data_IF_097808989241
#
_entry.id   IF_097808989241
#
_cell.length_a   1.000
_cell.length_b   1.000
_cell.length_c   1.000
_cell.angle_alpha   90.00
_cell.angle_beta   90.00
_cell.angle_gamma   90.00
#
_symmetry.space_group_name_H-M   'P 1'
#
loop_
_entity.id
_entity.type
_entity.pdbx_description
1 polymer ?
#
# COMPACT_ATOMS: atom_id res chain seq x y z
N UNK A 1 2.83 -9.47 7.74
CA UNK A 1 1.53 -10.31 8.45
C UNK A 1 1.17 -11.84 7.46
N UNK A 2 0.81 -12.77 7.36
CA UNK A 2 0.63 -13.63 6.84
C UNK A 2 -1.12 -14.14 6.80
N UNK A 3 -1.79 -13.25 5.96
CA UNK A 3 -3.00 -13.14 6.28
C UNK A 3 -3.72 -12.34 4.93
N UNK A 4 -5.14 -12.22 5.27
CA UNK A 4 -5.83 -11.78 3.74
C UNK A 4 -6.23 -10.17 4.52
N UNK A 5 -5.64 -9.48 3.79
CA UNK A 5 -5.93 -7.77 4.04
C UNK A 5 -7.48 -7.73 3.72
N UNK A 6 -8.14 -6.75 4.63
CA UNK A 6 -9.48 -6.30 4.58
C UNK A 6 -9.29 -4.77 3.31
N UNK A 7 -10.55 -4.90 3.18
CA UNK A 7 -10.85 -3.67 2.09
C UNK A 7 -10.67 -2.69 2.45
N UNK A 8 -10.29 -2.35 3.75
CA UNK A 8 -10.45 -1.08 4.46
C UNK A 8 -9.09 -0.50 4.69
N UNK A 9 -8.25 -1.42 4.80
CA UNK A 9 -6.55 -1.62 4.66
C UNK A 9 -6.18 -0.90 3.22
N UNK A 10 -6.62 -1.27 2.25
CA UNK A 10 -6.16 -0.94 0.62
C UNK A 10 -7.12 0.83 0.67
N UNK A 11 -8.21 0.68 1.14
CA UNK A 11 -9.15 1.78 1.26
C UNK A 11 -8.19 3.19 1.60
N UNK A 12 -7.11 2.61 2.75
CA UNK A 12 -6.41 3.69 3.26
C UNK A 12 -5.11 4.17 2.46
N UNK A 13 -4.27 3.07 2.45
CA UNK A 13 -3.43 3.29 1.55
C UNK A 13 -3.89 4.33 -0.28
N UNK A 14 -4.76 3.95 -0.09
CA UNK A 14 -4.97 4.77 -1.70
C UNK A 14 -5.44 5.93 -1.05
N UNK A 15 -6.04 6.56 0.08
CA UNK A 15 -6.39 7.77 0.66
C UNK A 15 -4.84 8.54 0.69
N UNK A 16 -3.83 7.39 1.47
CA UNK A 16 -2.72 8.36 1.65
C UNK A 16 -2.16 8.40 0.29
N UNK A 17 -2.02 7.99 -0.76
CA UNK A 17 -1.37 8.56 -1.87
C UNK A 17 -2.17 9.37 -2.57
N UNK A 18 -3.47 9.58 -2.20
CA UNK A 18 -3.99 11.15 -2.38
C UNK A 18 -4.16 11.87 -1.51
N UNK A 19 -3.41 11.72 -0.36
CA UNK A 19 -3.11 13.19 0.25
C UNK A 19 -1.87 13.64 0.10
N UNK A 20 -1.64 14.53 0.63
CA UNK A 20 0.01 15.50 0.55
C UNK A 20 1.00 15.36 1.30
N UNK A 21 0.60 14.20 2.11
CA UNK A 21 1.39 13.48 2.86
C UNK A 21 2.27 12.35 1.78
N UNK A 22 1.98 12.00 0.63
CA UNK A 22 2.49 11.79 -0.60
C UNK A 22 3.13 12.08 -1.14
N UNK A 23 3.16 13.62 -1.88
CA UNK A 23 3.99 14.55 -2.17
C UNK A 23 5.09 14.43 -2.80
N UNK A 24 5.90 13.75 -2.54
CA UNK A 24 7.22 13.28 -3.01
C UNK A 24 7.42 11.65 -3.58
N UNK A 25 5.64 10.88 -3.15
CA UNK A 25 6.32 9.63 -3.94
C UNK A 25 5.48 9.16 -5.61
N UNK A 26 6.17 8.79 -6.49
CA UNK A 26 5.38 8.91 -7.84
C UNK A 26 6.43 7.82 -8.73
N UNK A 27 5.98 6.98 -9.56
CA UNK A 27 6.37 5.91 -10.45
C UNK A 27 6.97 4.76 -9.31
N UNK A 28 6.09 4.45 -7.82
CA UNK A 28 6.29 3.16 -7.43
C UNK A 28 5.12 2.58 -7.34
N UNK A 29 5.59 1.03 -7.21
CA UNK A 29 4.75 0.16 -6.81
C UNK A 29 4.92 -0.29 -5.60
N UNK A 30 3.50 0.37 -5.24
CA UNK A 30 3.00 -0.23 -3.32
C UNK A 30 2.56 -1.48 -3.45
N UNK A 31 3.38 -2.40 -2.71
CA UNK A 31 3.01 -4.03 -2.65
C UNK A 31 2.08 -3.92 -1.34
N UNK A 32 1.38 -4.46 -1.49
CA UNK A 32 -0.19 -4.52 -0.06
C UNK A 32 -0.38 -5.69 0.04
N UNK A 33 0.24 -7.16 0.06
CA UNK A 33 -0.18 -8.32 0.34
C UNK A 33 0.13 -8.85 1.53
N UNK A 34 0.23 -8.37 2.75
CA UNK A 34 0.76 -8.89 3.84
C UNK A 34 1.90 -9.29 4.12
N UNK A 35 2.99 -8.88 3.20
CA UNK A 35 4.40 -9.64 2.81
C UNK A 35 4.10 -11.13 2.62
N UNK A 36 3.36 -11.54 1.50
CA UNK A 36 3.25 -12.68 0.96
C UNK A 36 4.40 -13.15 -0.06
N UNK A 37 4.39 -12.11 -0.88
CA UNK A 37 5.44 -11.76 -1.64
C UNK A 37 6.30 -11.61 -1.33
N UNK A 38 8.02 -12.13 -1.70
CA UNK A 38 9.10 -11.03 -1.12
C UNK A 38 10.04 -10.05 -2.20
N UNK A 39 9.56 -8.70 -2.47
CA UNK A 39 10.44 -8.56 -3.65
C UNK A 39 11.93 -8.47 -3.35
N UNK A 40 13.12 -9.16 -4.18
CA UNK A 40 14.43 -9.04 -3.82
C UNK A 40 14.66 -7.89 -4.65
#
# INVERSE_FOLDING_TARGET
MKRIGRLEELAKAAAFLLSDDSSYITGQNLLMDGGMVRVI
#
